data_IF_983635461149
#
_entry.id   IF_983635461149
#
_cell.length_a   1.000
_cell.length_b   1.000
_cell.length_c   1.000
_cell.angle_alpha   90.00
_cell.angle_beta   90.00
_cell.angle_gamma   90.00
#
_symmetry.space_group_name_H-M   'P 1'
#
loop_
_entity.id
_entity.type
_entity.pdbx_description
1 polymer ?
#
# COMPACT_ATOMS: atom_id res chain seq x y z
N UNK A 1 -15.01 -8.58 -17.21
CA UNK A 1 -13.53 -8.05 -17.28
C UNK A 1 -12.50 -8.37 -16.57
N UNK A 2 -11.70 -9.14 -17.03
CA UNK A 2 -10.45 -9.69 -16.95
C UNK A 2 -9.79 -8.97 -15.70
N UNK A 3 -10.09 -9.71 -14.70
CA UNK A 3 -9.15 -9.48 -13.37
C UNK A 3 -7.76 -9.16 -13.37
N UNK A 4 -6.91 -9.37 -14.26
CA UNK A 4 -6.08 -9.15 -15.18
C UNK A 4 -5.02 -7.71 -15.49
N UNK A 5 -6.47 -7.41 -15.82
CA UNK A 5 -6.37 -6.03 -17.41
C UNK A 5 -5.23 -5.12 -16.85
N UNK A 6 -3.93 -5.18 -17.53
CA UNK A 6 -2.93 -4.16 -17.35
C UNK A 6 -2.39 -3.46 -18.77
N UNK A 7 -2.24 -1.71 -18.42
CA UNK A 7 -1.86 -1.47 -19.66
C UNK A 7 -0.36 -0.52 -20.00
N UNK A 8 0.30 -0.25 -20.60
CA UNK A 8 1.83 -0.19 -20.77
C UNK A 8 1.63 1.78 -20.88
N UNK A 9 1.10 2.38 -20.49
CA UNK A 9 0.45 4.34 -20.10
C UNK A 9 1.73 5.03 -20.99
N UNK A 10 3.46 4.62 -20.16
CA UNK A 10 4.33 5.41 -20.68
C UNK A 10 5.49 3.97 -21.37
N UNK A 11 6.31 4.24 -22.24
CA UNK A 11 7.60 3.20 -22.22
C UNK A 11 8.14 4.34 -23.30
N UNK A 12 9.06 5.11 -23.12
CA UNK A 12 10.21 5.99 -23.69
C UNK A 12 10.97 6.63 -22.56
N UNK A 13 12.55 6.58 -23.68
CA UNK A 13 13.84 7.43 -22.98
C UNK A 13 14.45 6.34 -21.50
N UNK A 14 13.51 5.08 -21.60
CA UNK A 14 14.49 3.56 -20.68
C UNK A 14 13.61 4.02 -19.74
N UNK A 15 12.12 4.57 -19.46
CA UNK A 15 10.93 5.06 -18.65
C UNK A 15 9.90 3.95 -19.04
N UNK A 16 9.37 3.02 -18.51
CA UNK A 16 8.46 2.14 -18.44
C UNK A 16 7.37 1.82 -17.36
N UNK A 17 5.52 2.84 -17.38
CA UNK A 17 5.11 2.75 -16.35
C UNK A 17 3.69 2.20 -17.41
N UNK A 18 3.36 1.47 -16.34
CA UNK A 18 2.72 -0.17 -16.85
C UNK A 18 1.19 0.48 -15.68
N UNK A 19 -0.01 0.82 -16.11
CA UNK A 19 -1.11 1.01 -14.97
C UNK A 19 -2.07 -0.85 -14.97
N UNK A 20 -2.59 -0.63 -14.00
CA UNK A 20 -2.72 -2.39 -14.04
C UNK A 20 -4.75 -2.27 -12.66
N UNK A 21 -5.46 -3.54 -13.11
CA UNK A 21 -6.85 -2.90 -12.36
C UNK A 21 -5.91 -3.42 -10.86
N UNK A 22 -6.67 -3.19 -10.08
CA UNK A 22 -6.98 -3.23 -8.18
C UNK A 22 -8.55 -3.39 -8.18
N UNK A 23 -8.89 -4.23 -6.94
CA UNK A 23 -9.82 -4.27 -6.50
C UNK A 23 -10.41 -3.06 -5.49
N UNK A 24 -11.09 -2.16 -5.91
CA UNK A 24 -11.45 -0.91 -4.92
C UNK A 24 -13.07 -1.00 -4.88
N UNK A 25 -13.79 -2.10 -4.87
CA UNK A 25 -15.43 -1.71 -5.51
C UNK A 25 -15.96 -1.48 -4.01
N UNK A 26 -17.01 -0.24 -4.13
CA UNK A 26 -17.72 -0.19 -5.45
C UNK A 26 -16.68 0.98 -6.49
N UNK A 27 -15.85 1.53 -5.79
CA UNK A 27 -14.79 2.55 -6.88
C UNK A 27 -14.68 1.72 -7.60
N UNK A 28 -15.08 2.15 -9.08
CA UNK A 28 -14.01 1.47 -10.32
C UNK A 28 -13.76 2.61 -11.49
N UNK A 29 -12.96 3.07 -12.22
CA UNK A 29 -12.38 1.96 -12.08
C UNK A 29 -11.07 2.41 -10.95
N UNK A 30 -10.82 1.37 -10.49
CA UNK A 30 -9.03 1.40 -9.57
C UNK A 30 -8.19 0.81 -10.01
N UNK A 31 -7.03 1.70 -9.83
CA UNK A 31 -5.90 1.18 -10.57
C UNK A 31 -4.86 1.19 -9.58
N UNK A 32 -3.85 0.33 -9.63
CA UNK A 32 -2.39 0.65 -9.43
C UNK A 32 -1.04 1.02 -10.60
N UNK A 33 -0.01 1.07 -10.22
CA UNK A 33 0.80 1.46 -10.97
C UNK A 33 2.47 0.76 -11.31
N UNK A 34 2.83 -0.04 -11.69
CA UNK A 34 4.14 -0.13 -11.75
C UNK A 34 5.12 0.53 -12.72
N UNK A 35 6.21 1.17 -12.20
CA UNK A 35 7.67 1.72 -12.51
C UNK A 35 8.86 1.16 -12.92
N UNK A 36 9.33 1.07 -14.24
CA UNK A 36 10.46 0.33 -14.43
C UNK A 36 11.37 1.73 -15.11
N UNK A 37 12.57 1.41 -14.56
CA UNK A 37 13.49 2.56 -15.19
C UNK A 37 15.39 2.60 -14.45
N UNK A 38 15.88 2.25 -15.73
CA UNK A 38 17.16 1.58 -15.44
C UNK A 38 17.57 0.60 -14.30
N UNK A 39 17.16 -0.47 -14.46
CA UNK A 39 17.01 -1.71 -13.78
C UNK A 39 16.78 -1.78 -12.36
N UNK A 40 15.67 -0.50 -12.04
CA UNK A 40 14.68 -0.24 -10.63
C UNK A 40 13.45 -0.06 -10.61
N UNK A 41 12.75 -0.75 -10.12
CA UNK A 41 11.30 -0.90 -10.37
C UNK A 41 10.12 -0.26 -8.98
N UNK A 42 9.71 0.09 -9.00
CA UNK A 42 8.65 0.44 -7.83
C UNK A 42 7.25 -0.01 -8.25
N UNK A 43 6.35 -0.48 -7.50
CA UNK A 43 4.95 -0.79 -7.23
C UNK A 43 4.14 0.71 -6.61
N UNK A 44 3.00 0.85 -6.96
CA UNK A 44 2.01 1.61 -6.39
C UNK A 44 0.78 1.20 -6.04
N UNK A 45 0.29 0.48 -5.10
CA UNK A 45 -0.87 0.16 -5.31
C UNK A 45 -2.47 0.34 -5.76
N UNK A 46 -2.46 2.12 -5.60
CA UNK A 46 -3.36 2.52 -5.32
C UNK A 46 -4.45 2.51 -3.87
N UNK A 47 -5.94 2.14 -3.81
CA UNK A 47 -6.47 2.07 -2.49
C UNK A 47 -7.25 0.90 -3.04
N UNK A 48 -6.62 -0.68 -2.40
CA UNK A 48 -7.49 -1.68 -3.07
C UNK A 48 -7.31 -2.93 -1.37
N UNK A 49 -8.55 -3.85 -1.83
CA UNK A 49 -8.42 -5.01 -1.37
C UNK A 49 -7.01 -5.75 -1.63
N UNK A 50 -7.05 -7.29 -0.67
CA UNK A 50 -5.85 -7.92 -1.48
C UNK A 50 -6.34 -8.44 -2.79
N UNK A 51 -5.28 -7.89 -3.39
CA UNK A 51 -4.93 -8.05 -4.96
C UNK A 51 -4.39 -9.41 -6.06
N UNK A 52 -4.40 -10.31 -6.30
CA UNK A 52 -3.42 -11.06 -7.11
C UNK A 52 -3.27 -10.33 -8.12
N UNK A 53 -3.38 -9.16 -9.24
CA UNK A 53 -3.08 -8.70 -9.85
C UNK A 53 -1.97 -7.99 -9.66
N UNK A 54 -2.15 -7.28 -8.34
CA UNK A 54 -1.18 -6.68 -7.68
C UNK A 54 -0.17 -7.17 -6.62
N UNK A 55 -0.27 -8.14 -6.80
CA UNK A 55 1.04 -9.05 -6.78
C UNK A 55 1.59 -9.53 -7.33
N UNK A 56 0.84 -9.96 -8.54
CA UNK A 56 1.74 -9.90 -10.09
C UNK A 56 2.53 -9.26 -10.32
N UNK A 57 1.95 -7.78 -10.54
CA UNK A 57 3.08 -6.51 -10.85
C UNK A 57 4.02 -6.31 -9.92
N UNK A 58 3.83 -7.08 -8.41
CA UNK A 58 4.76 -6.52 -7.34
C UNK A 58 5.65 -7.64 -7.58
N UNK A 59 6.21 -8.90 -8.56
CA UNK A 59 7.10 -10.06 -8.63
C UNK A 59 8.98 -8.74 -8.59
N UNK A 60 9.34 -9.22 -7.81
CA UNK A 60 10.71 -8.73 -7.89
C UNK A 60 10.89 -7.15 -7.92
N UNK A 61 9.92 -6.28 -7.46
CA UNK A 61 10.52 -4.94 -7.24
C UNK A 61 10.90 -4.79 -6.13
N UNK A 62 11.86 -3.65 -5.91
CA UNK A 62 12.90 -2.76 -5.21
C UNK A 62 11.69 -2.26 -4.09
N UNK A 63 10.61 -1.75 -4.21
CA UNK A 63 9.74 -0.81 -3.01
C UNK A 63 8.36 -1.75 -3.53
N UNK A 64 7.35 -2.05 -2.82
CA UNK A 64 5.99 -1.88 -2.97
C UNK A 64 5.56 -0.42 -2.21
N UNK A 65 4.81 0.47 -2.24
CA UNK A 65 4.13 1.27 -1.92
C UNK A 65 2.59 0.87 -1.41
N UNK A 66 1.98 0.64 -0.51
CA UNK A 66 0.79 -0.24 -0.43
C UNK A 66 -0.23 0.20 0.61
N UNK A 67 -1.12 0.67 0.21
CA UNK A 67 -2.20 1.10 1.35
C UNK A 67 -2.50 0.71 2.38
N UNK A 68 -2.59 1.04 3.80
CA UNK A 68 -3.07 -0.07 5.04
C UNK A 68 -4.23 0.52 5.63
N UNK A 69 -4.87 -0.19 6.04
CA UNK A 69 -6.18 -0.03 7.23
C UNK A 69 -6.02 -1.12 8.40
N UNK A 70 -5.84 -0.38 9.06
CA UNK A 70 -6.33 -0.97 10.38
C UNK A 70 -7.49 -1.76 11.10
N UNK A 71 -8.49 -2.91 10.75
CA UNK A 71 -9.55 -3.03 10.94
C UNK A 71 -10.21 -3.33 12.48
N UNK A 72 -8.81 -3.17 13.64
CA UNK A 72 -9.54 -3.07 14.81
C UNK A 72 -9.11 -1.73 15.12
N UNK A 73 -8.43 -0.94 14.88
CA UNK A 73 -8.32 0.59 15.53
C UNK A 73 -9.73 1.04 14.78
N UNK A 74 -10.14 0.76 13.53
CA UNK A 74 -11.22 1.05 12.55
C UNK A 74 -12.78 0.73 13.07
N UNK A 75 -12.57 -0.14 13.62
CA UNK A 75 -13.71 -0.75 14.53
C UNK A 75 -13.65 -0.15 15.73
N UNK A 76 -12.98 -0.27 16.22
CA UNK A 76 -12.81 0.75 17.65
C UNK A 76 -13.46 2.13 17.22
N UNK A 77 -12.99 3.11 16.71
CA UNK A 77 -13.75 4.15 16.49
C UNK A 77 -15.30 3.91 15.86
N UNK A 78 -14.89 3.05 15.28
CA UNK A 78 -16.98 2.58 14.72
C UNK A 78 -17.38 2.24 15.73
N UNK A 79 -17.24 1.50 16.83
CA UNK A 79 -17.79 1.62 18.03
C UNK A 79 -18.34 2.42 18.85
N UNK A 80 -17.16 3.28 18.89
CA UNK A 80 -17.00 4.96 19.62
C UNK A 80 -18.50 5.75 19.01
N UNK A 81 -18.16 5.64 17.71
CA UNK A 81 -19.62 6.57 16.51
C UNK A 81 -20.96 6.90 17.14
N UNK A 82 -21.27 5.18 17.61
CA UNK A 82 -22.15 5.03 18.42
C UNK A 82 -23.17 6.32 19.29
N UNK A 83 -22.10 6.93 20.11
CA UNK A 83 -21.92 8.09 20.85
C UNK A 83 -22.09 9.42 20.17
N UNK A 84 -21.34 9.50 18.80
CA UNK A 84 -21.61 10.47 18.65
C UNK A 84 -22.72 10.76 17.51
N UNK A 85 -23.33 12.08 17.77
CA UNK A 85 -24.92 12.87 16.67
C UNK A 85 -24.02 12.80 15.15
N UNK A 86 -22.47 12.52 15.12
CA UNK A 86 -22.32 12.23 13.51
C UNK A 86 -22.58 11.19 12.82
N UNK A 87 -23.71 10.85 12.18
CA UNK A 87 -24.24 9.47 11.36
C UNK A 87 -23.38 9.49 10.30
N UNK A 88 -22.57 10.63 9.57
CA UNK A 88 -21.50 9.78 8.74
C UNK A 88 -20.64 9.00 8.92
N UNK A 89 -19.91 9.43 9.94
CA UNK A 89 -18.41 8.19 10.61
C UNK A 89 -19.05 6.77 11.13
N UNK A 90 -20.37 6.63 11.25
CA UNK A 90 -20.26 5.35 11.43
C UNK A 90 -20.51 4.94 9.93
N UNK A 91 -21.15 5.11 9.25
CA UNK A 91 -21.12 4.88 7.68
C UNK A 91 -20.03 4.32 7.47
N UNK A 92 -19.42 5.78 7.17
CA UNK A 92 -17.57 5.46 6.31
C UNK A 92 -17.00 4.56 7.18
N UNK A 93 -16.77 4.59 9.00
CA UNK A 93 -16.47 3.36 8.64
C UNK A 93 -16.83 2.49 8.94
N UNK A 94 -17.83 1.80 8.79
CA UNK A 94 -18.54 0.41 8.42
C UNK A 94 -18.22 0.29 6.89
N UNK A 95 -18.17 1.28 5.73
CA UNK A 95 -17.77 1.13 4.60
C UNK A 95 -15.94 0.79 4.55
N UNK A 96 -15.07 1.34 4.56
CA UNK A 96 -13.79 1.08 4.45
C UNK A 96 -13.52 -0.18 4.73
N UNK A 97 -14.07 -0.91 5.73
CA UNK A 97 -13.54 -2.01 6.41
C UNK A 97 -13.93 -3.26 4.98
N UNK A 98 -14.12 -3.12 3.97
CA UNK A 98 -14.95 -3.73 2.62
C UNK A 98 -13.24 -4.12 1.81
N UNK A 99 -12.83 -2.49 1.45
CA UNK A 99 -12.31 -2.01 0.18
C UNK A 99 -11.11 -1.75 0.82
N UNK A 100 -10.09 -2.18 1.49
CA UNK A 100 -8.88 -1.60 2.14
C UNK A 100 -8.21 -2.54 2.35
N UNK A 101 -6.72 -2.71 2.20
CA UNK A 101 -6.11 -3.66 2.85
C UNK A 101 -5.56 -3.81 4.06
N UNK A 102 -5.66 -4.97 4.56
CA UNK A 102 -4.95 -5.18 6.11
C UNK A 102 -3.02 -5.27 6.23
N UNK A 103 -2.80 -4.71 7.32
CA UNK A 103 -1.11 -4.74 7.35
C UNK A 103 -0.89 -6.30 6.92
N UNK A 104 -1.23 -7.28 7.67
CA UNK A 104 -1.47 -8.75 6.42
C UNK A 104 -1.64 -9.32 5.50
N UNK A 105 -2.70 -8.33 4.86
CA UNK A 105 -2.68 -8.70 3.54
C UNK A 105 -1.47 -7.90 2.77
N UNK A 106 -1.13 -7.01 3.35
CA UNK A 106 0.13 -5.56 2.45
C UNK A 106 1.26 -6.71 2.62
N UNK A 107 1.39 -7.67 3.32
CA UNK A 107 2.81 -8.43 4.01
C UNK A 107 2.77 -9.61 3.15
N UNK A 108 1.43 -10.23 2.91
CA UNK A 108 1.17 -11.24 2.14
C UNK A 108 1.63 -11.16 0.79
N UNK A 109 1.26 -9.89 -0.13
CA UNK A 109 1.91 -9.42 -1.08
C UNK A 109 3.00 -9.37 -1.01
N UNK A 110 3.70 -8.52 -0.05
CA UNK A 110 5.24 -8.43 -0.39
C UNK A 110 5.94 -9.96 -0.38
N UNK A 111 5.64 -10.62 0.62
CA UNK A 111 6.16 -11.71 0.88
C UNK A 111 6.41 -12.69 -0.18
N UNK A 112 5.04 -12.75 -0.79
CA UNK A 112 4.67 -13.46 -1.79
C UNK A 112 5.58 -13.10 -3.34
N UNK A 113 5.07 -11.76 -3.44
CA UNK A 113 6.12 -11.27 -4.69
C UNK A 113 7.54 -11.23 -4.73
N UNK A 114 8.46 -11.53 -3.29
CA UNK A 114 9.49 -11.13 -3.18
C UNK A 114 9.97 -10.05 -3.35
N UNK A 115 9.29 -8.68 -2.79
CA UNK A 115 9.77 -7.24 -2.79
C UNK A 115 10.94 -6.87 -1.57
N UNK A 116 11.83 -6.09 -1.92
CA UNK A 116 12.52 -6.12 -1.27
C UNK A 116 12.38 -4.98 -0.18
N UNK A 117 11.32 -4.10 0.02
CA UNK A 117 10.80 -3.43 0.61
C UNK A 117 9.37 -3.00 0.82
N UNK A 118 8.53 -2.94 1.69
CA UNK A 118 7.62 -2.33 1.93
C UNK A 118 7.49 -1.32 2.65
N UNK A 119 6.77 -0.42 1.69
CA UNK A 119 6.33 1.10 2.61
C UNK A 119 4.59 1.22 2.42
N UNK A 120 4.35 1.60 3.73
CA UNK A 120 2.96 1.57 3.73
C UNK A 120 2.30 3.09 3.22
N UNK A 121 1.76 3.19 3.21
CA UNK A 121 1.36 4.53 2.76
C UNK A 121 -0.18 4.68 3.36
N UNK A 122 -1.17 6.19 3.18
CA UNK A 122 -2.60 6.23 2.73
C UNK A 122 -2.97 5.55 4.41
N UNK A 123 -2.71 5.51 5.41
CA UNK A 123 -2.63 4.68 6.91
C UNK A 123 -3.59 4.90 7.67
N UNK A 124 -4.95 3.79 7.55
CA UNK A 124 -6.04 4.19 7.96
C UNK A 124 -6.59 3.08 9.54
N UNK A 125 -6.62 3.85 10.34
CA UNK A 125 -6.69 5.54 10.57
C UNK A 125 -5.54 6.22 10.87
N UNK A 126 -5.49 7.55 10.55
CA UNK A 126 -3.73 7.76 10.79
C UNK A 126 -3.69 8.03 12.29
N UNK A 127 -2.04 7.56 12.11
CA UNK A 127 -1.51 6.84 13.75
C UNK A 127 -1.12 8.20 14.10
N UNK A 128 -1.63 8.46 15.94
CA UNK A 128 -1.40 9.97 16.28
C UNK A 128 0.33 10.11 16.72
N UNK A 129 1.02 8.78 17.05
CA UNK A 129 2.21 8.51 17.16
C UNK A 129 2.64 7.18 16.35
N UNK A 130 3.95 7.49 16.57
CA UNK A 130 4.81 6.30 15.99
C UNK A 130 4.84 5.24 16.85
N UNK A 131 5.01 5.25 18.34
CA UNK A 131 4.76 3.99 18.91
C UNK A 131 3.92 3.07 18.94
N UNK A 132 2.61 3.34 17.75
CA UNK A 132 1.72 2.81 17.82
C UNK A 132 1.76 1.55 16.41
N UNK A 133 3.24 2.00 16.14
CA UNK A 133 3.40 1.25 14.63
C UNK A 133 3.21 -0.04 14.59
N UNK A 134 3.96 -0.97 15.86
CA UNK A 134 3.94 -2.50 16.10
C UNK A 134 2.69 -2.55 16.29
N UNK A 135 1.83 -2.08 17.30
CA UNK A 135 0.32 -2.56 17.30
C UNK A 135 -0.55 -2.34 15.88
N UNK A 136 -0.23 -1.39 15.26
CA UNK A 136 -0.71 -1.41 13.70
C UNK A 136 -0.79 -2.42 12.93
N UNK A 137 0.62 -3.00 13.04
CA UNK A 137 1.21 -4.18 12.17
C UNK A 137 1.01 -5.54 12.34
N UNK A 138 0.20 -5.37 14.01
CA UNK A 138 -0.05 -6.98 14.15
C UNK A 138 0.86 -7.75 13.82
N UNK A 139 0.35 -8.81 12.81
CA UNK A 139 1.14 -10.05 12.47
C UNK A 139 1.79 -9.65 11.24
N UNK A 140 1.99 -8.99 10.37
CA UNK A 140 2.44 -8.69 9.08
C UNK A 140 3.79 -9.28 9.31
N UNK A 141 4.85 -8.73 9.93
CA UNK A 141 5.97 -9.73 10.32
C UNK A 141 5.85 -11.09 10.25
N UNK A 142 5.16 -11.79 10.04
CA UNK A 142 4.68 -12.99 10.49
C UNK A 142 5.04 -13.58 8.37
N UNK A 143 4.70 -13.00 7.47
CA UNK A 143 4.07 -12.78 6.23
C UNK A 143 5.28 -12.43 5.62
N UNK A 144 5.89 -11.17 5.98
CA UNK A 144 6.97 -10.29 5.29
C UNK A 144 8.24 -10.68 6.37
N UNK A 145 9.45 -10.77 6.06
CA UNK A 145 10.89 -10.33 6.54
C UNK A 145 11.79 -9.38 6.46
N UNK A 146 11.42 -8.63 5.10
CA UNK A 146 12.09 -7.68 5.01
C UNK A 146 11.51 -6.51 5.46
N UNK A 147 12.07 -4.96 5.12
CA UNK A 147 12.01 -3.97 5.88
C UNK A 147 10.54 -3.60 5.48
N UNK A 148 9.69 -3.11 6.81
CA UNK A 148 8.27 -2.43 6.47
C UNK A 148 8.68 -0.96 7.28
N UNK A 149 8.17 -0.07 6.25
CA UNK A 149 7.94 1.48 6.74
C UNK A 149 6.87 1.87 6.75
N UNK A 150 6.53 2.41 7.98
CA UNK A 150 5.33 3.62 7.76
C UNK A 150 5.62 4.91 7.33
N UNK A 151 5.39 5.04 6.24
CA UNK A 151 5.26 6.34 5.45
C UNK A 151 4.84 7.69 5.70
N UNK A 152 5.40 8.65 5.94
CA UNK A 152 4.81 9.78 6.53
C UNK A 152 5.32 11.33 5.61
N UNK A 153 4.45 11.76 5.47
CA UNK A 153 4.92 13.19 4.40
C UNK A 153 6.65 13.54 4.24
N UNK A 154 6.68 14.24 3.30
CA UNK A 154 7.84 14.31 3.00
C UNK A 154 9.18 12.65 3.10
N UNK A 155 8.81 12.34 3.06
CA UNK A 155 9.48 10.76 2.71
C UNK A 155 9.86 10.87 1.73
N UNK A 156 11.62 10.59 1.13
CA UNK A 156 12.38 10.49 0.15
C UNK A 156 12.47 8.96 -0.57
N UNK A 157 12.25 8.52 -0.96
CA UNK A 157 13.33 7.26 -1.94
C UNK A 157 13.91 7.17 -2.98
N UNK A 158 14.86 6.88 -3.16
CA UNK A 158 16.34 6.90 -4.11
C UNK A 158 16.59 5.64 -4.51
N UNK A 159 16.22 4.91 -5.67
CA UNK A 159 17.13 3.75 -6.04
C UNK A 159 18.20 4.42 -7.13
N UNK A 160 19.04 4.17 -6.21
CA UNK A 160 20.19 4.62 -7.49
C UNK A 160 20.34 3.57 -8.70
N UNK A 161 20.81 4.35 -10.02
CA UNK A 161 20.56 3.13 -11.08
C UNK A 161 22.37 2.18 -11.00
N UNK A 162 22.03 0.61 -11.47
CA UNK A 162 23.64 0.01 -11.40
C UNK A 162 23.51 0.02 -9.96
N UNK A 163 22.95 -0.14 -8.90
CA UNK A 163 22.69 -0.42 -7.23
C UNK A 163 21.74 -1.40 -6.89
N UNK A 164 21.65 -2.15 -5.89
CA UNK A 164 20.74 -2.81 -4.88
C UNK A 164 20.41 -1.96 -3.80
N UNK A 165 20.95 -0.99 -3.85
CA UNK A 165 20.29 0.03 -2.19
C UNK A 165 19.16 0.62 -2.48
N UNK A 166 18.70 0.76 -1.42
CA UNK A 166 17.08 1.71 -1.37
C UNK A 166 17.49 2.63 0.04
N UNK A 167 17.73 4.20 -0.79
CA UNK A 167 18.30 5.13 0.48
C UNK A 167 16.87 5.87 0.76
N UNK A 168 16.70 5.86 1.95
CA UNK A 168 15.49 7.06 2.62
C UNK A 168 15.72 8.19 3.38
N UNK A 169 15.16 9.38 3.13
CA UNK A 169 15.63 10.70 4.09
C UNK A 169 14.03 10.84 4.02
N UNK A 170 14.04 11.59 5.47
CA UNK A 170 12.72 12.12 5.63
C UNK A 170 13.29 13.73 5.13
N UNK A 171 12.67 14.72 4.51
CA UNK A 171 12.90 16.15 4.06
C UNK A 171 12.48 17.03 4.59
N UNK A 172 11.18 16.75 5.16
CA UNK A 172 10.23 17.65 5.95
C UNK A 172 10.17 17.23 7.69
N UNK A 173 10.35 18.58 8.45
CA UNK A 173 10.85 17.88 10.03
C UNK A 173 9.14 17.06 10.81
#
# INVERSE_FOLDING_TARGET
PEEDASVVIINRDGVKITAFKVDHRPVVPAVGYRFDYKGRSLVISGDTVYSESLLKHSEGVDILFHEVMSPWMVKMIHDQAHMSPVSSLKRVTADILRYHATPEDTAKIAGKAGVDHLVLYHIIPPLPSPLLNNLFLGNAKKYYKGPITMGVDGMLFSLPADSGEINQKKLLK
#
